data_IF_846269953650
#
_entry.id   IF_846269953650
#
_cell.length_a   1.000
_cell.length_b   1.000
_cell.length_c   1.000
_cell.angle_alpha   90.00
_cell.angle_beta   90.00
_cell.angle_gamma   90.00
#
_symmetry.space_group_name_H-M   'P 1'
#
loop_
_entity.id
_entity.type
_entity.pdbx_description
1 polymer ?
#
# COMPACT_ATOMS: atom_id res chain seq x y z
N UNK A 1 11.14 -3.65 -2.23
CA UNK A 1 10.01 -3.66 -1.90
C UNK A 1 9.48 -2.05 -2.66
N UNK A 2 8.83 -1.46 -3.23
CA UNK A 2 8.54 -0.17 -3.55
C UNK A 2 7.36 0.56 -3.28
N UNK A 3 7.37 0.02 -2.02
CA UNK A 3 6.01 0.67 -1.04
C UNK A 3 6.30 1.72 -0.44
N UNK A 4 5.47 2.59 -0.51
CA UNK A 4 5.73 4.43 -0.26
C UNK A 4 4.71 4.47 1.15
N UNK A 5 3.53 3.55 1.36
CA UNK A 5 2.65 3.97 2.48
C UNK A 5 1.79 2.37 3.20
N UNK A 6 1.94 2.19 4.15
CA UNK A 6 1.20 1.03 4.67
C UNK A 6 0.25 1.57 6.44
N UNK A 7 -0.11 0.62 6.62
CA UNK A 7 -1.14 1.38 8.01
C UNK A 7 -0.88 0.93 9.20
N UNK A 8 0.09 -0.14 9.34
CA UNK A 8 0.76 -0.56 10.53
C UNK A 8 2.30 -0.66 10.37
N UNK A 9 2.89 -0.85 11.60
CA UNK A 9 4.40 0.00 11.87
C UNK A 9 5.32 -1.14 11.38
N UNK A 10 4.77 -2.53 11.01
CA UNK A 10 4.92 -3.46 9.97
C UNK A 10 4.46 -3.20 9.02
N UNK A 11 4.94 -3.85 7.61
CA UNK A 11 4.64 -4.46 5.90
C UNK A 11 4.02 -5.53 6.71
N UNK A 12 2.98 -6.21 5.79
CA UNK A 12 2.27 -7.09 5.84
C UNK A 12 2.31 -7.82 4.93
N UNK A 13 1.69 -8.94 4.70
CA UNK A 13 1.54 -9.68 3.17
C UNK A 13 0.65 -9.27 2.24
N UNK A 14 -0.42 -8.39 3.41
CA UNK A 14 -2.20 -8.00 2.54
C UNK A 14 -1.55 -6.38 1.90
N UNK A 15 -0.65 -5.67 2.43
CA UNK A 15 -0.28 -4.27 2.16
C UNK A 15 0.56 -4.44 0.90
N UNK A 16 1.30 -5.40 0.21
CA UNK A 16 1.70 -5.30 -0.89
C UNK A 16 0.95 -5.50 -2.19
N UNK A 17 -0.37 -6.19 -1.15
CA UNK A 17 -1.57 -6.61 -3.10
C UNK A 17 -2.25 -5.27 -3.19
N UNK A 18 -2.06 -4.41 -2.08
CA UNK A 18 -2.75 -2.92 -2.66
C UNK A 18 -1.97 -2.10 -3.11
N UNK A 19 -2.22 -1.68 -4.73
CA UNK A 19 -2.23 -0.66 -5.77
C UNK A 19 -1.60 0.65 -4.99
N UNK A 20 -2.60 1.50 -4.35
CA UNK A 20 -2.51 2.89 -3.63
C UNK A 20 -1.35 2.74 -2.57
N UNK A 21 -0.73 1.61 -1.78
CA UNK A 21 0.01 1.61 -1.62
C UNK A 21 1.72 2.00 -1.82
N UNK A 22 1.69 1.82 -2.92
CA UNK A 22 2.70 2.33 -4.15
C UNK A 22 2.80 3.23 -4.78
N UNK A 23 1.92 4.30 -4.49
CA UNK A 23 1.94 5.91 -5.09
C UNK A 23 2.62 6.72 -4.14
N UNK A 24 3.02 7.47 -4.93
CA UNK A 24 4.03 8.68 -4.00
C UNK A 24 2.45 9.89 -3.87
N UNK A 25 3.22 10.69 -2.71
CA UNK A 25 2.32 11.55 -1.85
C UNK A 25 0.97 12.83 -3.13
N UNK A 26 2.08 12.66 -4.22
CA UNK A 26 1.77 13.73 -5.03
C UNK A 26 0.65 12.71 -6.08
N UNK A 27 0.64 11.22 -6.32
CA UNK A 27 -0.68 10.79 -7.10
C UNK A 27 -1.10 10.31 -6.29
N UNK A 28 -1.32 10.55 -5.12
CA UNK A 28 -2.78 9.91 -4.10
C UNK A 28 -3.44 11.18 -3.96
N UNK A 29 -2.62 12.49 -3.94
CA UNK A 29 -3.53 13.73 -3.86
C UNK A 29 -4.42 13.67 -5.16
N UNK A 30 -3.71 13.13 -6.26
CA UNK A 30 -4.27 13.74 -7.65
C UNK A 30 -5.59 12.63 -7.47
N UNK A 31 -5.39 11.23 -7.18
CA UNK A 31 -6.28 10.08 -7.09
C UNK A 31 -7.87 10.89 -6.22
N UNK A 32 -6.99 11.06 -5.20
CA UNK A 32 -8.38 11.93 -4.37
C UNK A 32 -8.99 13.04 -4.99
N UNK A 33 -8.19 13.81 -5.48
CA UNK A 33 -8.88 15.38 -6.37
C UNK A 33 -9.88 14.84 -7.26
N UNK A 34 -9.19 13.63 -8.25
CA UNK A 34 -10.19 13.09 -9.31
C UNK A 34 -11.20 12.37 -9.02
N UNK A 35 -11.04 11.62 -7.87
CA UNK A 35 -12.36 10.74 -7.17
C UNK A 35 -13.58 12.06 -6.75
N UNK A 36 -12.85 12.82 -6.04
CA UNK A 36 -14.26 13.61 -5.54
C UNK A 36 -15.00 14.55 -6.94
N UNK A 37 -14.17 15.42 -7.96
CA UNK A 37 -14.44 15.80 -9.46
C UNK A 37 -15.23 14.30 -10.05
N UNK A 38 -15.13 13.68 -10.00
CA UNK A 38 -15.91 12.40 -10.82
C UNK A 38 -17.07 12.11 -10.04
N UNK A 39 -17.29 11.73 -8.68
CA UNK A 39 -18.32 11.85 -7.80
C UNK A 39 -19.25 12.49 -7.44
N UNK A 40 -18.93 14.55 -7.46
CA UNK A 40 -20.06 15.21 -7.48
C UNK A 40 -20.52 15.22 -9.18
N UNK A 41 -19.53 15.19 -9.96
CA UNK A 41 -20.73 14.86 -11.52
C UNK A 41 -21.44 13.90 -11.28
N UNK A 42 -20.93 12.55 -10.89
CA UNK A 42 -21.61 11.56 -11.12
C UNK A 42 -23.26 11.84 -10.37
N UNK A 43 -23.11 12.23 -9.29
CA UNK A 43 -24.44 12.62 -8.28
C UNK A 43 -25.23 13.85 -9.14
N UNK A 44 -24.89 14.94 -9.66
CA UNK A 44 -25.61 15.29 -10.65
C UNK A 44 -25.80 15.01 -11.57
N UNK A 45 -25.31 14.18 -12.37
CA UNK A 45 -26.46 13.61 -13.58
C UNK A 45 -27.11 12.47 -12.85
N UNK A 46 -27.07 11.56 -12.00
CA UNK A 46 -28.08 10.95 -10.93
C UNK A 46 -29.36 11.83 -10.66
N UNK A 47 -28.95 12.72 -10.52
CA UNK A 47 -30.27 14.22 -9.57
C UNK A 47 -30.54 14.30 -11.22
N UNK A 48 -30.38 14.65 -12.03
CA UNK A 48 -30.59 15.31 -13.46
C UNK A 48 -31.39 14.06 -14.24
N UNK A 49 -31.40 12.63 -13.61
CA UNK A 49 -32.22 11.33 -13.99
C UNK A 49 -31.08 10.90 -15.87
N UNK A 50 -29.96 11.33 -15.77
CA UNK A 50 -29.06 11.03 -16.97
C UNK A 50 -27.99 9.90 -16.72
N UNK A 51 -28.08 9.53 -15.54
CA UNK A 51 -27.16 8.46 -15.24
C UNK A 51 -28.00 7.37 -14.13
N UNK A 52 -28.52 6.21 -15.21
CA UNK A 52 -29.53 5.48 -14.98
C UNK A 52 -29.12 4.07 -15.18
N UNK A 53 -28.22 3.81 -15.73
CA UNK A 53 -27.26 2.24 -15.86
C UNK A 53 -25.97 2.32 -15.66
N UNK A 54 -25.18 1.65 -15.51
CA UNK A 54 -23.58 1.30 -15.11
C UNK A 54 -22.99 1.43 -16.69
N UNK A 55 -23.26 1.17 -17.88
CA UNK A 55 -23.26 1.85 -18.54
C UNK A 55 -22.55 3.37 -19.13
N UNK A 56 -23.51 3.46 -18.70
CA UNK A 56 -23.95 5.37 -18.61
C UNK A 56 -22.31 6.08 -18.17
N UNK A 57 -22.37 5.87 -16.53
CA UNK A 57 -21.23 6.10 -15.69
C UNK A 57 -20.14 5.46 -16.19
N UNK A 58 -19.75 4.45 -16.63
CA UNK A 58 -18.70 3.98 -17.46
C UNK A 58 -18.23 4.94 -19.09
N UNK A 59 -19.66 5.36 -19.94
CA UNK A 59 -19.19 6.63 -20.80
C UNK A 59 -19.43 7.44 -20.16
N UNK A 60 -19.78 7.99 -19.19
CA UNK A 60 -19.15 9.21 -18.65
C UNK A 60 -18.04 9.63 -17.63
N UNK A 61 -17.15 8.70 -17.17
CA UNK A 61 -15.78 8.55 -16.63
C UNK A 61 -15.40 8.77 -17.45
N UNK A 62 -14.80 8.12 -18.88
CA UNK A 62 -13.85 8.12 -20.22
C UNK A 62 -14.26 9.18 -19.97
N UNK A 63 -15.40 10.12 -20.84
CA UNK A 63 -15.60 11.19 -21.53
C UNK A 63 -14.97 12.30 -20.29
N UNK A 64 -15.14 12.38 -19.42
CA UNK A 64 -14.56 13.55 -17.70
C UNK A 64 -13.26 13.25 -17.85
N UNK A 65 -12.68 12.01 -17.86
CA UNK A 65 -11.03 11.68 -17.89
C UNK A 65 -10.39 12.29 -19.07
N UNK A 66 -11.25 12.32 -20.24
CA UNK A 66 -10.24 12.71 -21.40
C UNK A 66 -10.38 14.30 -21.26
N UNK A 67 -11.62 15.02 -20.83
CA UNK A 67 -12.17 16.20 -20.41
C UNK A 67 -11.20 16.73 -19.96
N UNK A 68 -10.43 16.20 -18.73
CA UNK A 68 -10.00 16.70 -17.61
C UNK A 68 -8.17 16.41 -18.04
N UNK A 69 -8.18 15.91 -19.63
CA UNK A 69 -6.66 16.07 -20.10
C UNK A 69 -5.77 14.61 -19.64
N UNK A 70 -6.68 13.94 -19.10
CA UNK A 70 -6.04 12.10 -18.11
C UNK A 70 -6.12 11.18 -19.54
N UNK A 71 -4.97 10.98 -19.52
CA UNK A 71 -4.73 9.22 -20.38
C UNK A 71 -6.17 8.11 -19.92
N UNK A 72 -7.11 7.72 -20.43
CA UNK A 72 -7.44 6.84 -20.73
C UNK A 72 -6.85 5.58 -21.31
N UNK A 73 -7.03 4.44 -19.98
CA UNK A 73 -6.17 3.59 -20.43
C UNK A 73 -7.10 2.70 -21.56
N UNK A 74 -6.72 2.28 -22.49
CA UNK A 74 -7.81 1.32 -23.73
C UNK A 74 -7.61 0.12 -23.78
N UNK A 75 -6.53 -0.60 -22.00
CA UNK A 75 -6.24 -2.00 -22.68
C UNK A 75 -5.70 -2.54 -21.36
N UNK A 76 -6.35 -3.39 -20.61
CA UNK A 76 -5.73 -3.99 -19.39
C UNK A 76 -4.58 -4.02 -18.79
N UNK A 77 -3.72 -4.21 -19.96
CA UNK A 77 -2.39 -4.43 -19.86
C UNK A 77 -2.45 -5.89 -20.61
N UNK A 78 -0.87 -6.61 -20.08
CA UNK A 78 -0.37 -8.13 -20.22
C UNK A 78 -0.46 -8.86 -18.52
N UNK A 79 -0.79 -8.32 -18.00
CA UNK A 79 -0.42 -9.54 -16.54
C UNK A 79 -1.60 -9.10 -16.03
N UNK A 80 -2.42 -10.29 -15.75
CA UNK A 80 -3.34 -10.57 -14.76
C UNK A 80 -3.42 -10.06 -13.36
N UNK A 81 -4.33 -9.43 -13.16
CA UNK A 81 -4.54 -9.14 -11.60
C UNK A 81 -3.80 -10.24 -10.40
N UNK A 82 -4.59 -11.88 -10.60
CA UNK A 82 -3.73 -12.54 -9.95
C UNK A 82 -2.26 -12.72 -9.98
N UNK A 83 -2.00 -12.59 -11.09
CA UNK A 83 -0.34 -13.17 -11.56
C UNK A 83 0.61 -11.78 -10.62
N UNK A 84 0.41 -11.06 -10.99
CA UNK A 84 0.68 -9.57 -10.37
C UNK A 84 0.27 -9.51 -8.81
N UNK A 85 -0.25 -9.89 -8.15
CA UNK A 85 -0.52 -10.21 -6.83
C UNK A 85 0.32 -11.54 -5.96
N UNK A 86 0.49 -12.31 -6.92
CA UNK A 86 1.25 -13.81 -6.22
C UNK A 86 2.41 -13.07 -6.82
N UNK A 87 3.31 -12.22 -7.76
CA UNK A 87 4.17 -11.88 -7.83
C UNK A 87 4.92 -10.99 -6.86
N UNK A 88 3.91 -9.93 -6.24
CA UNK A 88 4.18 -8.92 -4.91
C UNK A 88 3.97 -9.95 -3.86
N UNK A 89 3.77 -10.91 -3.28
CA UNK A 89 3.29 -11.71 -2.58
C UNK A 89 5.06 -12.55 -2.25
N UNK A 90 5.34 -13.01 -3.47
CA UNK A 90 6.60 -13.85 -3.47
C UNK A 90 7.83 -12.55 -3.31
N UNK A 91 7.82 -11.21 -3.54
CA UNK A 91 8.59 -10.63 -3.21
C UNK A 91 8.48 -10.28 -1.47
N UNK A 92 7.39 -10.13 -1.28
CA UNK A 92 7.21 -9.81 0.31
C UNK A 92 7.53 -11.38 0.81
N UNK A 93 7.64 -12.57 1.10
CA UNK A 93 8.19 -13.59 1.16
C UNK A 93 9.67 -13.14 1.50
N UNK A 94 11.00 -12.96 0.42
CA UNK A 94 12.07 -12.96 0.60
C UNK A 94 12.38 -11.81 2.07
N UNK A 95 11.38 -10.56 1.69
CA UNK A 95 11.86 -9.28 2.41
C UNK A 95 11.29 -10.17 4.19
N UNK A 96 10.09 -10.91 4.41
CA UNK A 96 10.05 -11.07 5.37
C UNK A 96 10.91 -12.15 6.33
N UNK A 97 11.19 -12.63 5.18
CA UNK A 97 12.54 -13.70 5.63
C UNK A 97 13.82 -13.16 5.97
N UNK A 98 14.47 -12.06 5.31
CA UNK A 98 15.35 -11.25 5.61
C UNK A 98 15.34 -10.54 7.14
N UNK A 99 14.22 -10.15 6.85
CA UNK A 99 13.58 -9.21 7.95
C UNK A 99 13.82 -10.04 9.32
N UNK A 100 13.21 -11.10 9.34
CA UNK A 100 13.34 -12.32 10.68
C UNK A 100 14.74 -12.48 10.71
N UNK A 101 15.66 -12.77 9.79
CA UNK A 101 16.30 -12.92 10.04
C UNK A 101 17.87 -11.80 10.89
N UNK A 102 17.33 -10.79 10.49
CA UNK A 102 18.20 -9.46 10.82
C UNK A 102 17.70 -9.57 12.57
N UNK A 103 16.28 -9.73 12.78
CA UNK A 103 15.85 -9.77 13.91
C UNK A 103 16.66 -10.51 14.92
N UNK A 104 16.59 -11.81 15.01
CA UNK A 104 17.26 -12.60 15.26
C UNK A 104 18.87 -12.53 16.06
N UNK A 105 19.74 -11.81 14.68
CA UNK A 105 20.68 -11.32 15.15
C UNK A 105 20.78 -10.03 16.23
N UNK A 106 19.73 -9.17 15.86
CA UNK A 106 19.45 -8.07 16.88
C UNK A 106 19.49 -8.29 18.41
N UNK A 107 18.30 -9.84 18.09
CA UNK A 107 17.88 -9.86 19.62
C UNK A 107 18.72 -10.96 20.19
N UNK A 108 19.93 -11.53 19.62
CA UNK A 108 21.24 -12.38 20.29
C UNK A 108 22.47 -11.39 20.63
N UNK A 109 22.38 -10.07 19.68
CA UNK A 109 23.61 -9.05 20.43
C UNK A 109 23.10 -8.26 21.53
N UNK A 110 21.88 -8.27 21.66
CA UNK A 110 20.74 -7.78 22.59
C UNK A 110 21.02 -8.46 24.31
N UNK A 111 21.13 -9.90 23.51
CA UNK A 111 21.16 -10.54 25.11
C UNK A 111 22.50 -10.60 25.40
N UNK A 112 23.31 -10.64 24.62
CA UNK A 112 25.11 -10.75 24.74
C UNK A 112 24.88 -9.25 25.58
N UNK A 113 24.75 -8.45 25.35
CA UNK A 113 24.70 -7.06 25.78
C UNK A 113 24.67 -6.86 27.21
N UNK A 114 23.65 -7.29 27.01
CA UNK A 114 22.71 -7.57 28.71
C UNK A 114 23.36 -8.08 29.62
N UNK A 115 23.76 -9.37 28.97
CA UNK A 115 24.41 -10.71 29.64
C UNK A 115 26.06 -9.70 30.41
N UNK A 116 26.53 -8.93 29.68
CA UNK A 116 28.49 -8.41 29.73
C UNK A 116 27.87 -7.19 30.87
N UNK A 117 26.46 -6.42 31.01
CA UNK A 117 25.98 -5.39 31.94
C UNK A 117 25.50 -6.06 33.03
N UNK A 118 24.70 -7.20 33.07
CA UNK A 118 24.33 -8.02 34.32
C UNK A 118 25.84 -7.95 35.23
N UNK A 119 26.89 -8.70 34.27
CA UNK A 119 28.50 -9.39 34.53
C UNK A 119 28.70 -7.91 35.68
N UNK A 120 28.70 -6.94 35.42
CA UNK A 120 29.26 -5.49 35.62
C UNK A 120 28.72 -5.20 37.24
N UNK A 121 27.36 -5.73 37.53
CA UNK A 121 26.19 -4.96 38.72
C UNK A 121 27.01 -5.48 39.96
N UNK A 122 26.86 -4.64 40.86
CA UNK A 122 27.38 -5.23 42.12
C UNK A 122 26.95 -6.02 42.73
N UNK A 123 27.40 -7.13 43.27
CA UNK A 123 26.35 -8.40 43.76
C UNK A 123 25.90 -7.59 45.42
N UNK A 124 24.87 -7.79 45.58
CA UNK A 124 23.88 -7.46 46.30
C UNK A 124 24.47 -7.97 48.19
N UNK A 125 24.73 -7.24 48.75
CA UNK A 125 24.75 -8.38 50.05
C UNK A 125 23.87 -9.01 50.49
N UNK A 126 24.13 -10.23 51.06
CA UNK A 126 23.11 -11.20 51.25
C UNK A 126 23.08 -11.00 52.46
N UNK A 127 21.94 -10.56 53.33
CA UNK A 127 21.56 -10.40 54.14
C UNK A 127 20.78 -11.72 55.47
#
# INVERSE_FOLDING_TARGET
MGLQTWPNDKIRKQDVAISKNYLAEAEIRELNRLTMILLDIFEDQLDLGRLVVMQDAQNLLERQLEQLGRSVLRHGGSVKAMDAKRAAEKQYEKFDLDRKLQRQKEAEQLISSLASEVKKLPKTPRR
#
